data_IF_708432598700
#
_entry.id   IF_708432598700
#
_cell.length_a   1.000
_cell.length_b   1.000
_cell.length_c   1.000
_cell.angle_alpha   90.00
_cell.angle_beta   90.00
_cell.angle_gamma   90.00
#
_symmetry.space_group_name_H-M   'P 1'
#
loop_
_entity.id
_entity.type
_entity.pdbx_description
1 polymer ?
#
# COMPACT_ATOMS: atom_id res chain seq x y z
N UNK A 1 13.35 6.00 17.28
CA UNK A 1 13.23 4.79 18.46
C UNK A 1 11.93 4.26 18.68
N UNK A 2 11.95 2.67 19.00
CA UNK A 2 10.90 1.84 19.05
C UNK A 2 10.18 1.68 20.11
N UNK A 3 8.60 2.25 20.26
CA UNK A 3 7.79 2.38 21.52
C UNK A 3 7.21 1.23 21.83
N UNK A 4 8.02 -0.07 21.45
CA UNK A 4 7.26 -0.83 22.63
C UNK A 4 5.76 -1.34 21.92
N UNK A 5 5.66 -2.39 22.63
CA UNK A 5 4.09 -2.50 22.39
C UNK A 5 2.76 -1.87 23.63
N UNK A 6 1.91 -1.23 22.85
CA UNK A 6 1.17 -0.68 23.48
C UNK A 6 -0.65 -0.94 23.24
N UNK A 7 -0.49 -1.59 24.47
CA UNK A 7 -2.84 -1.77 24.59
C UNK A 7 -3.17 -0.20 24.56
N UNK A 8 -3.93 -0.31 23.31
CA UNK A 8 -4.61 1.14 22.73
C UNK A 8 -5.95 1.14 21.90
N UNK A 9 -7.11 1.57 21.89
CA UNK A 9 -8.20 1.58 21.50
C UNK A 9 -7.81 2.16 20.20
N UNK A 10 -8.05 1.20 18.88
CA UNK A 10 -8.14 1.72 17.53
C UNK A 10 -9.25 2.32 17.17
N UNK A 11 -9.31 3.59 16.96
CA UNK A 11 -10.44 4.24 16.04
C UNK A 11 -10.62 4.10 14.51
N UNK A 12 -11.75 4.13 13.70
CA UNK A 12 -11.73 4.08 12.62
C UNK A 12 -11.65 5.76 12.06
N UNK A 13 -10.91 6.02 10.76
CA UNK A 13 -10.77 7.24 10.78
C UNK A 13 -12.05 8.07 9.90
N UNK A 14 -13.11 7.20 10.03
CA UNK A 14 -14.53 7.93 9.51
C UNK A 14 -14.53 8.38 7.94
N UNK A 15 -15.57 8.34 7.36
CA UNK A 15 -16.15 8.37 6.24
C UNK A 15 -15.17 9.48 5.20
N UNK A 16 -15.05 10.23 5.57
CA UNK A 16 -14.04 11.09 4.92
C UNK A 16 -12.84 10.98 4.36
N UNK A 17 -12.35 10.11 5.10
CA UNK A 17 -10.96 9.94 4.87
C UNK A 17 -10.48 8.52 5.14
N UNK A 18 -11.88 7.61 4.01
CA UNK A 18 -11.97 6.29 3.42
C UNK A 18 -10.82 5.84 2.60
N UNK A 19 -10.55 7.36 1.46
CA UNK A 19 -9.50 7.26 0.37
C UNK A 19 -8.08 7.56 0.59
N UNK A 20 -7.80 7.35 1.94
CA UNK A 20 -6.38 7.38 2.65
C UNK A 20 -5.98 5.87 2.62
N UNK A 21 -5.04 5.47 1.10
CA UNK A 21 -4.70 4.08 1.00
C UNK A 21 -3.57 3.95 2.68
N UNK A 22 -3.41 2.95 2.35
CA UNK A 22 -2.30 2.17 3.79
C UNK A 22 -2.87 2.73 5.00
N UNK A 23 -4.04 3.12 5.39
CA UNK A 23 -3.81 3.46 6.64
C UNK A 23 -5.61 2.55 7.31
N UNK A 24 -5.43 2.06 8.27
CA UNK A 24 -6.35 1.11 8.82
C UNK A 24 -7.40 1.77 9.72
N UNK A 25 -6.59 3.05 10.48
CA UNK A 25 -7.47 3.63 11.38
C UNK A 25 -6.18 4.79 12.11
N UNK A 26 -6.37 4.77 13.51
CA UNK A 26 -6.03 5.63 14.32
C UNK A 26 -6.11 5.64 16.03
N UNK A 27 -5.08 6.11 16.58
CA UNK A 27 -5.73 5.92 18.09
C UNK A 27 -5.08 7.65 18.83
N UNK A 28 -5.34 7.71 20.01
CA UNK A 28 -4.90 8.79 20.64
C UNK A 28 -3.91 8.12 21.84
N UNK A 29 -2.92 8.53 21.78
CA UNK A 29 -1.93 8.03 22.69
C UNK A 29 -2.19 8.71 24.35
N UNK A 30 -1.64 8.12 25.47
CA UNK A 30 -1.92 8.89 26.41
C UNK A 30 -1.00 10.29 26.94
N UNK A 31 -0.37 10.89 25.95
CA UNK A 31 0.03 11.97 25.59
C UNK A 31 -0.21 12.85 25.17
N UNK A 32 -1.86 12.48 24.21
CA UNK A 32 -2.83 13.28 23.65
C UNK A 32 -1.96 13.10 22.20
N UNK A 33 -1.33 12.78 21.66
CA UNK A 33 -0.74 12.89 20.43
C UNK A 33 -1.54 11.94 19.27
N UNK A 34 -1.82 12.17 18.04
CA UNK A 34 -2.45 11.25 17.48
C UNK A 34 -1.70 10.19 16.36
N UNK A 35 -1.90 8.81 16.61
CA UNK A 35 -1.17 7.74 16.21
C UNK A 35 -1.69 7.11 14.88
N UNK A 36 -1.72 7.19 13.84
CA UNK A 36 -1.84 6.42 12.68
C UNK A 36 -1.52 4.78 12.66
N UNK A 37 -2.59 4.02 12.26
CA UNK A 37 -2.34 2.51 12.05
C UNK A 37 -2.09 2.48 10.52
N UNK A 38 -0.90 1.60 10.27
CA UNK A 38 -0.33 1.20 9.16
C UNK A 38 -1.04 -0.12 8.32
N UNK A 39 -1.86 -0.04 7.47
CA UNK A 39 -2.31 -0.91 7.05
C UNK A 39 -1.41 -2.07 5.75
N UNK A 40 -0.49 -2.88 6.89
CA UNK A 40 0.73 -3.41 5.98
C UNK A 40 -0.06 -4.63 5.17
N UNK A 41 -0.80 -5.61 5.19
CA UNK A 41 -1.48 -6.16 4.29
C UNK A 41 -1.51 -5.54 2.77
N UNK A 42 -2.75 -4.11 2.94
CA UNK A 42 -3.08 -3.70 1.54
C UNK A 42 -2.14 -2.76 0.81
N UNK A 43 -0.61 -2.45 1.89
CA UNK A 43 0.26 -1.73 1.20
C UNK A 43 1.34 -2.82 0.21
N UNK A 44 1.28 -4.26 0.94
CA UNK A 44 1.93 -4.75 0.21
C UNK A 44 1.53 -5.59 -0.80
N UNK A 45 0.10 -5.75 -0.71
CA UNK A 45 -0.71 -5.95 -1.76
C UNK A 45 -0.62 -4.92 -3.35
N UNK A 46 -0.56 -4.18 -2.90
CA UNK A 46 -0.27 -2.36 -3.80
C UNK A 46 0.82 -2.47 -4.45
N UNK A 47 1.68 -2.80 -3.78
CA UNK A 47 3.50 -2.80 -3.82
C UNK A 47 3.44 -3.87 -5.20
N UNK A 48 2.73 -5.34 -4.68
CA UNK A 48 2.79 -6.61 -5.76
C UNK A 48 1.86 -6.41 -6.90
N UNK A 49 0.92 -5.74 -6.83
CA UNK A 49 0.37 -5.48 -7.80
C UNK A 49 0.86 -4.70 -9.22
N UNK A 50 1.09 -3.20 -8.31
CA UNK A 50 2.12 -2.29 -9.22
C UNK A 50 3.30 -3.12 -10.13
N UNK A 51 4.01 -3.99 -9.45
CA UNK A 51 5.28 -4.85 -9.94
C UNK A 51 4.72 -5.71 -10.96
N UNK A 52 3.68 -6.58 -10.97
CA UNK A 52 3.03 -7.01 -12.19
C UNK A 52 2.38 -6.36 -13.14
N UNK A 53 1.89 -5.18 -13.07
CA UNK A 53 1.74 -4.49 -14.05
C UNK A 53 2.88 -4.12 -14.82
N UNK A 54 3.86 -3.59 -14.37
CA UNK A 54 4.89 -3.13 -14.57
C UNK A 54 5.85 -4.27 -15.72
N UNK A 55 5.77 -5.60 -15.52
CA UNK A 55 6.02 -6.55 -16.06
C UNK A 55 5.76 -7.11 -16.98
N UNK A 56 4.46 -6.92 -17.10
CA UNK A 56 3.15 -7.41 -18.65
C UNK A 56 3.41 -6.42 -19.25
N UNK A 57 3.75 -4.68 -18.96
CA UNK A 57 3.95 -3.72 -20.10
C UNK A 57 5.44 -3.89 -20.87
N UNK A 58 6.22 -4.53 -20.16
CA UNK A 58 7.64 -4.99 -20.62
C UNK A 58 7.44 -5.72 -22.01
N UNK A 59 6.99 -7.15 -21.63
CA UNK A 59 6.73 -8.03 -22.72
C UNK A 59 5.74 -7.75 -24.34
N UNK A 60 4.70 -6.74 -24.67
CA UNK A 60 4.03 -6.79 -25.19
C UNK A 60 5.19 -5.48 -26.18
N UNK A 61 6.09 -4.91 -25.62
CA UNK A 61 6.57 -4.01 -26.57
C UNK A 61 7.83 -4.87 -26.72
N UNK A 62 7.95 -6.01 -27.29
CA UNK A 62 8.89 -6.37 -27.78
C UNK A 62 7.65 -7.88 -28.79
N UNK A 63 7.25 -7.23 -29.80
CA UNK A 63 6.26 -7.66 -30.69
C UNK A 63 7.44 -8.74 -31.48
N UNK A 64 7.52 -9.58 -31.99
CA UNK A 64 8.02 -10.81 -32.94
C UNK A 64 8.42 -10.01 -34.07
N UNK A 65 10.00 -9.47 -34.35
CA UNK A 65 10.67 -9.36 -35.06
C UNK A 65 10.48 -10.32 -36.26
N UNK A 66 9.31 -10.42 -37.09
CA UNK A 66 9.50 -11.07 -38.46
C UNK A 66 10.57 -11.35 -39.20
N UNK A 67 11.85 -11.55 -39.31
CA UNK A 67 12.34 -11.52 -39.85
C UNK A 67 12.04 -12.04 -41.36
N UNK A 68 11.08 -11.67 -42.03
CA UNK A 68 11.08 -12.35 -43.45
C UNK A 68 11.85 -11.41 -44.46
N UNK A 69 13.45 -12.03 -44.52
CA UNK A 69 14.01 -11.34 -45.66
C UNK A 69 14.23 -12.75 -46.67
N UNK A 70 13.81 -12.66 -47.93
CA UNK A 70 13.95 -13.55 -49.34
C UNK A 70 15.08 -13.70 -49.71
#
# INVERSE_FOLDING_TARGET
>A
QLMGELQTVIKPLGKVFQQIRGISGFTILGSGAVALLLDVPNLLAQVTQESEAGLLNQHVAQGPRVHNAG
#
